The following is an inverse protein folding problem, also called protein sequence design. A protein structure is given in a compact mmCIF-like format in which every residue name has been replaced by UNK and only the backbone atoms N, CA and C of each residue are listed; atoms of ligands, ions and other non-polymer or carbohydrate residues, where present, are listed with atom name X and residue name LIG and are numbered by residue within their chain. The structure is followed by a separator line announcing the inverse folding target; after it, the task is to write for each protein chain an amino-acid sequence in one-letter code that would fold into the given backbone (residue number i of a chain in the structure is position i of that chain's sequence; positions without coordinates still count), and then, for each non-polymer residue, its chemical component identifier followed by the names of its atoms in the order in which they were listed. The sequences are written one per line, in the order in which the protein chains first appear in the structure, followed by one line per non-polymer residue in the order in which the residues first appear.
data_IF_968374673006
#
_entry.id   IF_968374673006
#
_cell.length_a   1.000
_cell.length_b   1.000
_cell.length_c   1.000
_cell.angle_alpha   90.00
_cell.angle_beta   90.00
_cell.angle_gamma   90.00
#
_symmetry.space_group_name_H-M   'P 1'
#
loop_
_entity.id
_entity.type
_entity.pdbx_description
1 polymer ?
#
# COMPACT_ATOMS: atom_id res chain seq x y z
N UNK A 1 2.11 9.25 5.61
CA UNK A 1 1.62 8.32 6.96
C UNK A 1 1.51 6.83 6.68
N UNK A 2 1.91 5.79 8.01
CA UNK A 2 2.01 4.84 7.87
C UNK A 2 0.36 3.97 7.57
N UNK A 3 1.02 2.98 6.81
CA UNK A 3 -0.03 2.24 6.30
C UNK A 3 -1.36 1.59 7.29
N UNK A 4 -0.53 1.64 8.56
CA UNK A 4 -1.57 0.95 9.95
C UNK A 4 -2.14 2.24 10.10
N UNK A 5 -2.38 2.78 9.62
CA UNK A 5 -3.14 4.42 9.86
C UNK A 5 -4.21 4.51 8.83
N UNK A 6 -3.88 3.54 7.69
CA UNK A 6 -5.35 3.89 6.67
C UNK A 6 -6.03 3.23 7.27
N UNK A 7 -7.67 3.20 6.54
CA UNK A 7 -9.05 2.56 6.93
C UNK A 7 -8.61 1.40 6.07
N UNK A 8 -9.16 0.20 6.35
CA UNK A 8 -9.04 -0.92 5.61
C UNK A 8 -10.21 -0.56 3.93
N UNK A 9 -9.76 -1.03 2.99
CA UNK A 9 -10.20 -0.58 2.01
C UNK A 9 -10.26 0.67 1.25
N UNK A 10 -9.22 1.80 1.67
CA UNK A 10 -8.41 2.70 1.06
C UNK A 10 -7.64 2.46 0.10
N UNK A 11 -7.50 2.79 -0.45
CA UNK A 11 -6.11 3.06 -1.37
C UNK A 11 -5.13 3.84 -1.59
N UNK A 12 -3.92 3.78 -2.27
CA UNK A 12 -2.69 4.11 -1.18
C UNK A 12 -1.42 4.00 -2.51
N UNK A 13 -0.53 4.88 -2.20
CA UNK A 13 0.74 4.52 -3.49
C UNK A 13 1.93 4.17 -2.39
N UNK A 14 2.83 3.98 -2.22
CA UNK A 14 4.12 3.86 -1.32
C UNK A 14 4.68 4.68 -1.44
N UNK A 15 5.46 5.54 -0.74
CA UNK A 15 6.07 6.51 -0.38
C UNK A 15 7.24 6.82 -1.50
N UNK A 16 6.96 7.89 -2.23
CA UNK A 16 7.87 8.41 -3.25
C UNK A 16 9.21 8.17 -3.16
N UNK A 17 9.91 8.57 -1.84
CA UNK A 17 10.97 8.50 -2.04
C UNK A 17 11.84 7.09 -2.59
N UNK A 18 11.34 6.33 -2.53
CA UNK A 18 11.62 5.00 -2.90
C UNK A 18 11.68 4.85 -4.99
N UNK A 19 10.94 5.67 -5.43
CA UNK A 19 10.54 5.99 -7.08
C UNK A 19 10.86 6.90 -7.24
N UNK A 20 11.98 7.40 -6.82
CA UNK A 20 12.94 8.90 -7.53
C UNK A 20 12.89 8.76 -9.11
N UNK A 21 12.92 9.55 -9.83
CA UNK A 21 12.85 9.40 -11.09
C UNK A 21 11.69 9.13 -12.17
N UNK A 22 11.48 8.84 -12.86
CA UNK A 22 10.74 8.76 -14.33
C UNK A 22 9.53 7.71 -13.62
N UNK A 23 9.74 6.23 -12.61
CA UNK A 23 8.79 5.62 -12.56
C UNK A 23 7.45 6.04 -11.50
N UNK A 24 6.32 5.95 -11.75
CA UNK A 24 5.30 6.16 -11.10
C UNK A 24 5.03 4.71 -10.14
N UNK A 25 4.66 5.27 -8.69
CA UNK A 25 4.23 3.43 -8.06
C UNK A 25 2.98 3.37 -8.49
N UNK A 26 2.54 2.01 -8.95
CA UNK A 26 1.07 1.91 -8.56
C UNK A 26 0.20 1.86 -7.64
N UNK A 27 -0.58 2.18 -7.83
CA UNK A 27 -2.13 2.26 -6.61
C UNK A 27 -2.74 0.88 -6.21
N UNK A 28 -2.49 0.96 -4.97
CA UNK A 28 -3.02 -0.60 -4.22
C UNK A 28 -3.95 0.03 -3.07
N UNK A 29 -4.87 -1.87 -2.83
CA UNK A 29 -6.08 -1.55 -1.95
C UNK A 29 -5.28 -2.21 -0.49
N UNK A 30 -5.63 -1.06 0.66
CA UNK A 30 -5.61 -2.11 1.80
C UNK A 30 -6.33 -2.88 1.73
N UNK A 31 -6.39 -4.47 2.00
CA UNK A 31 -7.58 -5.43 2.47
C UNK A 31 -7.92 -5.95 3.94
N UNK A 32 -6.84 -6.16 4.09
CA UNK A 32 -6.97 -7.22 5.59
C UNK A 32 -5.73 -7.72 6.61
N UNK A 33 -5.46 -7.54 7.25
CA UNK A 33 -4.03 -7.81 8.29
C UNK A 33 -4.10 -9.31 8.35
N UNK A 34 -2.86 -9.67 8.01
CA UNK A 34 -2.50 -11.15 8.18
C UNK A 34 -1.27 -11.20 9.00
N UNK A 35 -2.25 -11.64 10.39
CA UNK A 35 -1.65 -12.12 11.72
C UNK A 35 -0.35 -12.90 11.43
N UNK A 36 -0.41 -13.60 10.15
CA UNK A 36 1.21 -15.09 10.73
C UNK A 36 2.14 -14.37 9.97
N UNK A 37 1.80 -13.14 8.83
CA UNK A 37 2.94 -12.58 8.31
C UNK A 37 3.28 -11.17 8.44
N UNK A 38 2.41 -10.74 9.93
CA UNK A 38 2.09 -9.69 10.50
C UNK A 38 2.05 -8.05 9.56
N UNK A 39 1.54 -8.44 8.47
CA UNK A 39 1.88 -7.09 7.27
C UNK A 39 0.12 -7.42 6.92
N UNK A 40 -0.09 -6.10 6.08
CA UNK A 40 -1.09 -5.76 5.42
C UNK A 40 -1.14 -6.26 4.33
N UNK A 41 -1.88 -7.13 4.03
CA UNK A 41 -2.59 -7.79 2.40
C UNK A 41 -2.91 -6.63 1.88
N UNK A 42 -2.25 -6.55 0.46
CA UNK A 42 -2.74 -5.27 -0.54
C UNK A 42 -3.05 -5.68 -1.78
N UNK A 43 -3.95 -5.39 -2.70
CA UNK A 43 -4.26 -5.32 -3.72
C UNK A 43 -3.48 -4.05 -4.95
N UNK A 44 -2.87 -4.63 -5.86
CA UNK A 44 -2.30 -3.77 -6.54
C UNK A 44 -3.26 -3.61 -7.71
N UNK A 45 -3.93 -2.27 -8.07
CA UNK A 45 -5.09 -2.13 -9.11
C UNK A 45 -5.06 -2.38 -10.45
N UNK A 46 -3.44 -2.01 -11.10
CA UNK A 46 -3.36 -1.62 -12.42
C UNK A 46 -2.36 -3.30 -12.73
N UNK A 47 -2.33 -4.08 -12.05
CA UNK A 47 -1.23 -4.90 -12.40
C UNK A 47 -2.12 -6.22 -11.62
N UNK A 48 -2.72 -6.21 -10.80
CA UNK A 48 -3.60 -7.48 -10.31
C UNK A 48 -2.93 -8.49 -9.34
N UNK A 49 -2.12 -7.96 -8.99
CA UNK A 49 -1.07 -7.95 -8.25
C UNK A 49 -1.67 -8.60 -6.30
N UNK A 50 -0.67 -9.53 -5.50
CA UNK A 50 -1.20 -9.10 -4.05
C UNK A 50 0.27 -9.16 -3.27
N UNK A 51 0.16 -8.16 -2.59
CA UNK A 51 1.56 -8.01 -2.13
C UNK A 51 1.18 -7.77 -0.62
N UNK A 52 2.25 -7.78 0.77
CA UNK A 52 2.01 -7.26 2.09
C UNK A 52 2.92 -6.35 2.36
N UNK A 53 2.38 -5.44 2.99
CA UNK A 53 2.93 -3.91 3.51
C UNK A 53 2.74 -4.21 4.99
N UNK A 54 4.25 -3.71 5.44
CA UNK A 54 4.58 -4.21 6.86
C UNK A 54 3.74 -2.37 7.65
N UNK A 55 3.33 -2.68 8.83
CA UNK A 55 2.38 -1.55 9.36
C UNK A 55 3.18 -0.38 9.88
N UNK A 56 4.14 -0.28 9.38
CA UNK A 56 5.59 0.58 10.01
C UNK A 56 5.62 1.54 8.13
N UNK A 57 4.86 0.93 7.49
CA UNK A 57 5.56 1.27 6.04
C UNK A 57 4.56 2.87 5.57
N UNK A 58 5.72 3.72 5.03
CA UNK A 58 5.39 4.97 5.09
C UNK A 58 4.40 4.72 3.11
N UNK A 59 3.32 5.30 3.55
CA UNK A 59 2.77 5.30 2.07
C UNK A 59 1.87 6.90 2.37
N UNK A 60 1.32 6.78 0.97
CA UNK A 60 0.46 8.04 0.73
C UNK A 60 -0.86 7.84 0.16
N UNK A 61 -1.73 8.24 0.80
CA UNK A 61 -3.24 7.97 0.60
C UNK A 61 -4.11 8.59 -0.69
N UNK A 62 -4.40 7.52 -1.93
CA UNK A 62 -4.76 8.59 -2.67
C UNK A 62 -6.51 8.05 -3.21
N UNK A 63 -7.12 9.15 -3.53
CA UNK A 63 -8.44 9.60 -3.28
C UNK A 63 -8.67 9.01 -4.54
N UNK A 64 -9.96 8.05 -4.90
CA UNK A 64 -10.16 7.67 -5.98
C UNK A 64 -11.98 8.08 -6.54
#
# INVERSE_FOLDING_TARGET
MKIKDLKKGKFFKPHLGKYEGQWVPPTWQKIEYDRKKRGWICYEVEGKRIAYFYPQEEIKEVYL
#
